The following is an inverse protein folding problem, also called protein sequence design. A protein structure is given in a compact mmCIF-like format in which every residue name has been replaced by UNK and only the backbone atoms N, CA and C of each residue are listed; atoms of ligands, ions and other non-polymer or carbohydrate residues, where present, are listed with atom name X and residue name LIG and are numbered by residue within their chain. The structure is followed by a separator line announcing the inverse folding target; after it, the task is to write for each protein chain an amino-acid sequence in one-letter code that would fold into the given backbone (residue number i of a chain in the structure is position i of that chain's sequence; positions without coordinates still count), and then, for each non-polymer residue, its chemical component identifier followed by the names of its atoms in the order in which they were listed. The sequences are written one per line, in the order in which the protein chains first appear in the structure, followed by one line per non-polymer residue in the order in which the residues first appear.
data_IF_565409292025
#
_entry.id   IF_565409292025
#
_cell.length_a   1.000
_cell.length_b   1.000
_cell.length_c   1.000
_cell.angle_alpha   90.00
_cell.angle_beta   90.00
_cell.angle_gamma   90.00
#
_symmetry.space_group_name_H-M   'P 1'
#
loop_
_entity.id
_entity.type
_entity.pdbx_description
1 polymer ?
#
# COMPACT_ATOMS: atom_id res chain seq x y z
N UNK A 1 -75.94 36.54 -20.39
CA UNK A 1 -74.30 36.68 -20.78
C UNK A 1 -73.78 36.31 -19.41
N UNK A 2 -73.65 34.24 -19.46
CA UNK A 2 -72.41 34.46 -18.88
C UNK A 2 -71.55 34.41 -19.70
N UNK A 3 -70.08 35.06 -19.25
CA UNK A 3 -68.71 34.98 -19.37
C UNK A 3 -67.85 35.31 -18.09
N UNK A 4 -67.74 34.17 -17.43
CA UNK A 4 -67.03 33.36 -16.29
C UNK A 4 -65.24 33.37 -17.17
N UNK A 5 -64.48 34.57 -16.97
CA UNK A 5 -62.98 34.04 -17.63
C UNK A 5 -62.15 33.26 -16.12
N UNK A 6 -62.32 31.85 -15.66
CA UNK A 6 -61.28 31.77 -15.21
C UNK A 6 -59.73 31.67 -15.48
N UNK A 7 -58.66 32.46 -15.14
CA UNK A 7 -57.30 32.53 -15.39
C UNK A 7 -56.95 31.13 -14.04
N UNK A 8 -56.37 30.37 -15.09
CA UNK A 8 -55.79 29.35 -14.22
C UNK A 8 -54.24 30.01 -14.37
N UNK A 9 -53.80 30.21 -12.64
CA UNK A 9 -52.47 30.64 -12.30
C UNK A 9 -51.62 29.26 -12.55
N UNK A 10 -51.10 29.13 -13.39
CA UNK A 10 -49.96 28.14 -13.42
C UNK A 10 -48.74 28.81 -12.63
N UNK A 11 -48.62 28.23 -11.41
CA UNK A 11 -47.61 27.86 -10.41
C UNK A 11 -46.42 27.27 -10.88
N UNK A 12 -45.02 27.65 -10.98
CA UNK A 12 -43.94 26.63 -11.57
C UNK A 12 -43.61 26.42 -10.34
N UNK A 13 -44.10 24.82 -9.95
CA UNK A 13 -43.51 24.55 -8.62
C UNK A 13 -41.95 23.75 -8.86
N UNK A 14 -41.41 24.77 -8.94
CA UNK A 14 -39.68 24.40 -9.01
C UNK A 14 -39.11 23.12 -7.93
N UNK A 15 -39.61 22.37 -8.19
CA UNK A 15 -38.97 21.12 -7.56
C UNK A 15 -37.53 21.70 -7.14
N UNK A 16 -37.32 22.04 -5.74
CA UNK A 16 -36.14 22.03 -4.79
C UNK A 16 -35.81 20.64 -4.87
N UNK A 17 -34.86 20.67 -5.53
CA UNK A 17 -34.17 19.13 -5.49
C UNK A 17 -33.20 19.51 -4.41
N UNK A 18 -33.69 19.23 -3.06
CA UNK A 18 -32.50 18.90 -2.00
C UNK A 18 -31.55 17.85 -2.41
N UNK A 19 -30.37 18.22 -2.85
CA UNK A 19 -29.03 17.71 -2.73
C UNK A 19 -29.27 17.59 -1.41
N UNK A 20 -29.69 15.99 -0.80
CA UNK A 20 -29.18 15.98 0.12
C UNK A 20 -27.99 15.02 -0.03
N UNK A 21 -26.85 15.80 0.05
CA UNK A 21 -25.30 15.50 0.17
C UNK A 21 -25.59 14.28 1.55
N UNK A 22 -25.78 13.27 1.15
CA UNK A 22 -24.88 11.77 1.64
C UNK A 22 -23.69 12.36 1.69
N UNK A 23 -23.79 12.41 2.73
CA UNK A 23 -21.81 12.00 3.11
C UNK A 23 -21.49 10.95 2.81
N UNK A 24 -20.95 10.76 1.34
CA UNK A 24 -21.03 9.42 0.55
C UNK A 24 -19.95 8.79 1.61
N UNK A 25 -20.23 7.82 2.20
CA UNK A 25 -19.26 6.59 2.41
C UNK A 25 -18.15 6.53 1.58
N UNK A 26 -16.80 7.16 2.03
CA UNK A 26 -15.56 7.49 1.07
C UNK A 26 -15.19 6.10 0.42
N UNK A 27 -14.25 5.97 -0.32
CA UNK A 27 -13.97 4.32 -0.86
C UNK A 27 -12.56 4.48 0.17
N UNK A 28 -12.36 2.74 0.41
CA UNK A 28 -11.06 2.58 1.11
C UNK A 28 -10.11 2.02 -0.12
N UNK A 29 -8.89 2.79 0.50
CA UNK A 29 -7.82 2.60 -0.65
C UNK A 29 -6.33 2.04 0.58
N UNK A 30 -5.97 0.56 -0.34
CA UNK A 30 -5.16 -0.42 0.62
C UNK A 30 -3.40 -0.04 0.00
N UNK A 31 -2.71 0.84 0.83
CA UNK A 31 -1.15 0.73 0.29
C UNK A 31 -0.76 -0.31 0.16
N UNK A 32 0.33 -0.64 -1.22
CA UNK A 32 0.43 -1.90 -1.39
C UNK A 32 2.19 -2.36 -1.81
N UNK A 33 2.62 -0.87 -1.00
CA UNK A 33 3.96 -1.06 -1.08
C UNK A 33 4.69 -1.68 0.26
N UNK A 34 5.52 -2.50 0.20
CA UNK A 34 6.09 -3.12 1.05
C UNK A 34 7.54 -3.34 0.79
N UNK A 35 8.68 -3.35 2.34
CA UNK A 35 9.48 -3.07 2.26
C UNK A 35 10.24 -4.17 3.12
N UNK A 36 9.34 -5.42 3.37
CA UNK A 36 9.92 -6.56 3.07
C UNK A 36 10.90 -7.22 2.79
N UNK A 37 11.54 -7.98 3.49
CA UNK A 37 13.08 -8.70 3.26
C UNK A 37 12.69 -10.03 2.47
N UNK A 38 11.50 -10.51 2.76
CA UNK A 38 10.63 -11.80 1.78
C UNK A 38 9.90 -11.27 0.83
N UNK A 39 9.86 -9.97 0.26
CA UNK A 39 9.56 -10.04 -1.31
C UNK A 39 10.62 -10.03 -2.23
N UNK A 40 10.50 -10.53 -3.09
CA UNK A 40 11.64 -11.20 -4.39
C UNK A 40 11.66 -9.57 -5.26
N UNK A 41 10.87 -8.94 -5.21
CA UNK A 41 10.87 -7.89 -6.05
C UNK A 41 11.69 -6.78 -5.63
N UNK A 42 12.38 -7.19 -4.40
CA UNK A 42 13.58 -5.84 -3.58
C UNK A 42 14.72 -6.19 -3.86
N UNK A 43 14.88 -7.47 -4.70
CA UNK A 43 16.30 -8.05 -4.98
C UNK A 43 16.93 -8.12 -6.50
N UNK A 44 17.61 -7.58 -6.82
CA UNK A 44 17.78 -7.07 -8.53
C UNK A 44 17.27 -8.05 -9.09
N UNK A 45 17.56 -9.21 -8.94
CA UNK A 45 17.56 -10.23 -9.70
C UNK A 45 15.88 -10.55 -9.68
N UNK A 46 15.01 -10.26 -8.73
CA UNK A 46 13.37 -10.66 -8.65
C UNK A 46 13.46 -11.96 -8.01
N UNK A 47 14.11 -12.29 -7.52
CA UNK A 47 14.42 -13.52 -6.59
C UNK A 47 15.14 -13.61 -5.62
N UNK A 48 14.00 -14.17 -4.24
CA UNK A 48 14.81 -14.21 -3.18
C UNK A 48 16.34 -15.07 -3.20
N UNK A 49 16.83 -14.66 -1.94
CA UNK A 49 18.32 -15.17 -1.50
C UNK A 49 18.05 -16.58 -1.20
N UNK A 50 18.79 -17.42 -1.70
CA UNK A 50 18.60 -18.82 -1.59
C UNK A 50 19.14 -19.23 0.49
N UNK A 51 18.57 -20.36 0.86
CA UNK A 51 19.53 -20.43 2.00
C UNK A 51 21.28 -20.36 2.21
N UNK A 52 21.72 -19.90 3.49
CA UNK A 52 23.00 -19.75 3.52
C UNK A 52 23.78 -18.54 2.51
N UNK A 53 22.80 -17.94 1.64
CA UNK A 53 23.51 -16.81 1.02
C UNK A 53 23.36 -15.44 1.75
N UNK A 54 24.57 -14.19 1.45
CA UNK A 54 24.42 -12.97 2.47
C UNK A 54 23.40 -12.32 1.53
N UNK A 55 22.32 -11.34 2.61
CA UNK A 55 22.15 -9.97 1.84
C UNK A 55 22.96 -9.13 2.47
N UNK A 56 22.92 -7.91 0.93
CA UNK A 56 23.64 -6.71 1.20
C UNK A 56 22.99 -5.85 1.07
N UNK A 57 22.74 -4.67 1.98
CA UNK A 57 21.87 -3.51 1.76
C UNK A 57 23.68 -2.29 1.64
N UNK A 58 22.77 -1.93 0.80
CA UNK A 58 23.87 -0.67 -0.10
C UNK A 58 22.84 0.48 0.66
N UNK A 59 23.14 1.46 0.96
CA UNK A 59 22.66 2.61 1.54
C UNK A 59 23.41 3.61 0.93
N UNK A 60 23.17 4.72 0.25
CA UNK A 60 23.25 6.01 0.00
C UNK A 60 23.58 6.97 1.00
N UNK A 61 22.90 8.17 0.53
CA UNK A 61 22.42 9.16 1.76
C UNK A 61 20.75 9.06 2.05
N UNK A 62 20.14 8.17 1.32
CA UNK A 62 18.93 8.08 1.46
C UNK A 62 18.77 6.22 3.04
N UNK A 63 18.14 6.64 3.89
CA UNK A 63 18.16 5.58 4.92
C UNK A 63 16.94 4.84 4.46
N UNK A 64 17.69 3.52 4.62
CA UNK A 64 17.18 1.78 4.41
C UNK A 64 16.02 1.90 5.43
N UNK A 65 14.99 1.68 5.00
CA UNK A 65 13.80 0.96 6.20
C UNK A 65 13.22 -0.39 5.48
N UNK A 66 14.25 -1.24 6.22
CA UNK A 66 13.28 -3.02 5.83
C UNK A 66 12.49 -3.80 7.24
N UNK A 67 11.93 -4.56 6.96
CA UNK A 67 11.40 -5.13 8.19
C UNK A 67 11.61 -6.54 7.72
N UNK A 68 11.69 -7.16 8.17
CA UNK A 68 11.27 -9.24 8.52
C UNK A 68 10.59 -9.49 9.49
N UNK A 69 9.04 -10.36 9.58
CA UNK A 69 8.94 -10.73 10.18
C UNK A 69 8.39 -12.59 10.16
N UNK A 70 8.70 -13.11 9.13
CA UNK A 70 9.22 -14.49 8.38
C UNK A 70 10.57 -14.85 9.01
N UNK A 71 10.39 -16.50 8.42
CA UNK A 71 11.93 -16.99 8.88
C UNK A 71 12.56 -16.72 7.10
N UNK A 72 13.65 -15.91 7.56
CA UNK A 72 14.92 -15.64 6.54
C UNK A 72 15.99 -16.23 6.60
N UNK A 73 16.12 -17.03 5.71
CA UNK A 73 17.30 -18.38 5.76
C UNK A 73 18.18 -18.01 5.34
N UNK A 74 19.32 -16.75 5.76
CA UNK A 74 20.18 -16.60 5.27
C UNK A 74 21.35 -16.69 6.08
N UNK A 75 22.35 -16.53 6.17
CA UNK A 75 23.54 -17.07 6.62
C UNK A 75 24.15 -15.70 7.51
N UNK A 76 24.22 -14.18 6.88
CA UNK A 76 24.26 -12.97 6.67
C UNK A 76 23.50 -11.95 6.46
N UNK A 77 23.05 -10.67 7.46
CA UNK A 77 22.85 -9.66 6.36
C UNK A 77 23.61 -8.29 6.68
N UNK A 78 24.30 -7.67 5.57
CA UNK A 78 25.14 -6.90 5.53
C UNK A 78 24.68 -5.82 5.52
N UNK A 79 24.43 -4.65 6.11
CA UNK A 79 23.56 -3.26 6.39
C UNK A 79 24.58 -2.38 6.76
N UNK A 80 24.83 -1.62 5.68
CA UNK A 80 25.63 -0.07 5.29
C UNK A 80 25.35 0.91 6.34
N UNK A 81 26.04 1.31 7.14
CA UNK A 81 25.55 2.89 8.04
C UNK A 81 24.73 3.77 7.11
N UNK A 82 23.52 3.52 7.41
CA UNK A 82 22.67 4.57 7.17
C UNK A 82 21.17 3.75 7.28
N UNK A 83 20.63 3.01 8.42
CA UNK A 83 18.79 2.54 8.05
C UNK A 83 18.93 2.09 9.47
N UNK A 84 17.75 1.18 9.17
CA UNK A 84 17.01 0.59 10.32
C UNK A 84 16.19 -0.46 9.69
N UNK A 85 16.50 -1.68 10.17
CA UNK A 85 16.14 -3.45 9.79
C UNK A 85 15.23 -3.37 11.37
N UNK A 86 13.97 -3.34 10.97
CA UNK A 86 12.44 -3.92 11.84
C UNK A 86 12.59 -5.69 11.96
N UNK A 87 12.58 -5.60 13.19
CA UNK A 87 11.91 -7.12 13.56
C UNK A 87 10.65 -7.39 13.90
N UNK A 88 9.54 -7.83 13.06
CA UNK A 88 8.27 -8.50 13.86
C UNK A 88 8.67 -9.88 14.88
N UNK A 89 7.40 -10.29 14.86
CA UNK A 89 7.27 -10.83 16.56
C UNK A 89 7.86 -12.31 15.72
N UNK A 90 7.51 -12.90 14.38
CA UNK A 90 7.74 -13.94 13.83
C UNK A 90 8.82 -14.07 13.27
N UNK A 91 10.14 -12.75 13.27
CA UNK A 91 11.30 -12.66 12.76
C UNK A 91 11.86 -13.93 12.98
N UNK A 92 12.89 -14.96 12.49
CA UNK A 92 13.75 -15.59 12.22
C UNK A 92 15.34 -15.46 11.14
N UNK A 93 16.50 -15.43 11.38
CA UNK A 93 17.67 -15.85 10.77
C UNK A 93 18.25 -16.32 11.16
N UNK A 94 18.66 -17.31 10.14
CA UNK A 94 20.27 -18.35 10.15
C UNK A 94 19.84 -19.54 11.10
N UNK A 95 18.83 -19.87 11.10
CA UNK A 95 18.37 -21.01 12.21
C UNK A 95 18.64 -22.33 11.40
N UNK A 96 18.16 -22.34 10.26
CA UNK A 96 18.79 -23.64 9.69
C UNK A 96 19.64 -23.50 8.41
N UNK A 97 20.83 -24.12 8.23
CA UNK A 97 20.78 -24.62 6.56
C UNK A 97 20.26 -25.06 5.92
N UNK A 98 20.85 -24.67 4.75
CA UNK A 98 19.73 -25.03 3.49
C UNK A 98 19.11 -26.11 3.09
N UNK A 99 18.05 -26.95 2.83
CA UNK A 99 17.51 -27.88 2.17
C UNK A 99 17.87 -27.72 0.66
N UNK A 100 17.38 -29.27 -0.07
CA UNK A 100 17.81 -29.45 -1.06
C UNK A 100 17.22 -28.13 -2.41
N UNK A 101 16.85 -27.47 -2.18
CA UNK A 101 16.74 -25.97 -3.18
C UNK A 101 17.93 -25.17 -3.82
N UNK A 102 18.71 -25.27 -3.01
CA UNK A 102 19.82 -24.32 -3.44
C UNK A 102 21.06 -25.25 -3.82
N UNK A 103 21.20 -26.42 -3.58
CA UNK A 103 22.14 -27.93 -3.72
C UNK A 103 22.28 -27.76 -5.16
N UNK A 104 22.28 -27.13 -6.28
CA UNK A 104 22.43 -26.51 -7.10
C UNK A 104 23.95 -25.69 -7.35
N UNK A 105 23.41 -24.90 -6.47
CA UNK A 105 24.77 -23.66 -6.38
C UNK A 105 25.93 -24.23 -5.05
N UNK A 106 26.97 -24.34 -5.64
CA UNK A 106 28.10 -24.85 -4.70
C UNK A 106 28.88 -23.81 -4.10
N UNK A 107 28.50 -22.60 -4.19
CA UNK A 107 28.83 -21.57 -3.82
C UNK A 107 28.33 -20.53 -3.13
N UNK A 108 28.11 -19.42 -1.58
CA UNK A 108 27.52 -18.44 -0.81
C UNK A 108 27.28 -17.12 -2.14
N UNK A 109 26.43 -17.10 -2.25
CA UNK A 109 26.44 -15.52 -3.39
C UNK A 109 25.97 -14.63 -2.43
N UNK A 110 25.77 -13.67 -2.92
CA UNK A 110 25.45 -12.43 -2.59
C UNK A 110 24.32 -11.31 -2.97
N UNK A 111 22.84 -11.91 -2.31
CA UNK A 111 21.76 -11.13 -3.00
C UNK A 111 21.87 -9.57 -2.38
N UNK A 112 21.80 -8.44 -3.49
CA UNK A 112 21.89 -7.07 -3.14
C UNK A 112 20.14 -6.91 -3.81
N UNK A 113 19.91 -5.96 -2.40
CA UNK A 113 18.73 -5.21 -2.42
C UNK A 113 18.75 -3.83 -3.01
N UNK A 114 17.69 -3.29 -3.89
CA UNK A 114 17.59 -2.42 -4.80
C UNK A 114 17.23 -1.32 -3.93
N UNK A 115 17.97 0.14 -3.87
CA UNK A 115 18.01 1.00 -3.37
C UNK A 115 16.92 1.55 -4.50
N UNK A 116 15.84 1.28 -3.95
CA UNK A 116 14.03 1.97 -4.60
C UNK A 116 14.08 3.39 -3.65
N UNK A 117 13.76 4.21 -3.83
CA UNK A 117 13.36 5.54 -3.28
C UNK A 117 12.08 5.28 -3.07
N UNK A 118 11.40 5.83 -1.78
CA UNK A 118 10.60 5.91 -0.88
C UNK A 118 9.21 6.52 -2.13
N UNK A 119 8.15 5.67 -2.60
CA UNK A 119 7.02 5.66 -3.51
C UNK A 119 6.20 6.93 -2.98
N UNK A 120 5.57 7.83 -3.56
CA UNK A 120 5.15 9.14 -3.37
C UNK A 120 3.37 8.50 -3.16
N UNK A 121 3.20 8.98 -1.92
CA UNK A 121 1.63 9.00 -2.07
C UNK A 121 0.83 8.91 -3.03
N UNK A 122 0.87 10.06 -3.92
CA UNK A 122 0.29 10.23 -4.81
C UNK A 122 0.66 9.26 -6.45
N UNK A 123 1.38 8.29 -6.07
CA UNK A 123 1.81 7.45 -7.05
C UNK A 123 0.43 6.08 -7.10
N UNK A 124 -0.68 6.57 -7.96
CA UNK A 124 -1.98 5.43 -7.80
C UNK A 124 -1.72 3.85 -8.51
N UNK A 125 -0.17 3.98 -8.44
CA UNK A 125 0.06 2.44 -8.89
C UNK A 125 0.73 1.75 -7.51
N UNK A 126 0.16 2.51 -6.42
CA UNK A 126 0.42 1.57 -4.92
C UNK A 126 -0.34 1.72 -4.08
N UNK A 127 -1.39 2.10 -4.85
CA UNK A 127 -2.88 1.81 -4.15
C UNK A 127 -3.80 1.12 -4.80
N UNK A 128 -4.61 0.62 -4.10
CA UNK A 128 -5.69 -0.61 -4.52
C UNK A 128 -7.17 0.19 -3.45
N UNK A 129 -7.95 0.34 -4.33
CA UNK A 129 -9.10 0.69 -3.82
C UNK A 129 -10.40 -0.68 -3.73
N UNK A 130 -10.82 -0.47 -2.80
CA UNK A 130 -11.43 -1.66 -2.01
C UNK A 130 -13.14 -1.30 -2.02
N UNK A 131 -14.60 -2.02 -2.44
CA UNK A 131 -15.41 -1.87 -2.38
C UNK A 131 -16.06 -1.87 -0.15
N UNK A 132 -17.30 -1.69 -0.19
CA UNK A 132 -17.59 -1.92 1.30
C UNK A 132 -17.46 -3.72 1.56
N UNK A 133 -17.17 -4.38 0.71
CA UNK A 133 -17.40 -5.73 0.82
C UNK A 133 -15.66 -6.41 0.80
N UNK A 134 -14.64 -5.23 1.14
CA UNK A 134 -13.32 -5.47 0.63
C UNK A 134 -12.71 -5.74 -0.36
N UNK A 135 -13.17 -5.92 -1.53
CA UNK A 135 -13.29 -6.30 -2.83
C UNK A 135 -12.04 -5.20 -3.95
N UNK A 136 -11.20 -5.45 -4.37
CA UNK A 136 -11.06 -4.62 -5.20
C UNK A 136 -11.53 -4.49 -6.17
N UNK A 137 -12.03 -3.51 -6.53
CA UNK A 137 -12.43 -2.14 -7.44
C UNK A 137 -11.43 -2.44 -8.81
N UNK A 138 -12.15 -2.50 -10.23
CA UNK A 138 -11.85 -3.01 -11.36
C UNK A 138 -11.75 -1.75 -12.43
N UNK A 139 -12.84 -1.51 -12.47
CA UNK A 139 -12.91 -0.15 -13.39
C UNK A 139 -12.29 0.75 -13.36
N UNK A 140 -12.09 1.10 -14.76
CA UNK A 140 -11.19 2.49 -15.16
C UNK A 140 -11.74 3.61 -14.66
N UNK A 141 -10.76 4.22 -13.72
CA UNK A 141 -10.72 5.85 -13.41
C UNK A 141 -9.71 6.36 -14.20
N UNK A 142 -9.69 7.93 -13.54
CA UNK A 142 -8.79 8.89 -13.52
C UNK A 142 -7.73 7.98 -12.53
N UNK A 143 -6.11 8.38 -12.87
CA UNK A 143 -5.65 8.51 -11.87
C UNK A 143 -5.48 9.47 -10.53
N UNK A 144 -6.34 10.36 -10.93
CA UNK A 144 -6.74 11.40 -9.58
C UNK A 144 -7.03 10.87 -8.86
N UNK A 145 -8.53 9.58 -8.97
CA UNK A 145 -9.34 9.04 -8.59
C UNK A 145 -8.82 7.94 -7.83
N UNK A 146 -7.68 7.32 -8.69
CA UNK A 146 -6.94 5.83 -7.63
C UNK A 146 -6.12 6.12 -6.72
N UNK A 147 -6.20 7.44 -5.75
CA UNK A 147 -5.24 8.10 -4.98
C UNK A 147 -6.24 8.51 -3.47
N UNK A 148 -6.12 7.93 -2.73
CA UNK A 148 -7.22 8.54 -1.01
C UNK A 148 -7.39 9.95 -1.20
N UNK A 149 -8.59 10.47 -1.13
CA UNK A 149 -8.74 11.79 -1.05
C UNK A 149 -9.17 12.27 0.33
N UNK A 150 -9.90 13.49 0.88
CA UNK A 150 -10.42 14.12 1.99
C UNK A 150 -11.47 13.46 2.67
N UNK A 151 -12.58 12.72 1.95
CA UNK A 151 -13.27 11.56 2.46
C UNK A 151 -13.28 9.90 2.37
N UNK A 152 -12.09 9.79 1.76
CA UNK A 152 -11.54 8.17 1.80
C UNK A 152 -10.82 8.07 3.08
N UNK A 153 -11.06 6.61 3.25
CA UNK A 153 -10.26 6.19 3.74
C UNK A 153 -8.67 5.54 3.18
N UNK A 154 -7.53 5.86 4.07
CA UNK A 154 -6.25 5.27 3.73
C UNK A 154 -5.96 4.34 4.62
N UNK A 155 -5.62 3.00 4.22
CA UNK A 155 -5.14 1.89 4.68
C UNK A 155 -3.74 1.16 4.72
N UNK A 156 -2.87 1.61 5.64
CA UNK A 156 -1.64 0.71 6.01
C UNK A 156 -1.52 -0.15 6.54
N UNK A 157 -1.40 -0.83 5.95
CA UNK A 157 -1.22 -2.72 6.29
C UNK A 157 -0.14 -2.65 7.44
N UNK A 158 -0.21 -3.36 8.77
CA UNK A 158 0.85 -3.19 9.72
C UNK A 158 1.75 -4.65 9.13
N UNK A 159 1.50 -5.44 8.45
CA UNK A 159 1.88 -6.87 7.58
C UNK A 159 3.02 -6.26 6.82
N UNK A 160 2.65 -5.17 6.17
CA UNK A 160 3.51 -4.75 5.06
C UNK A 160 4.31 -3.49 5.66
N UNK A 161 5.10 -3.59 6.15
CA UNK A 161 5.79 -1.53 6.53
C UNK A 161 6.29 -1.25 5.23
N UNK A 162 5.99 -0.11 5.15
CA UNK A 162 6.17 1.22 4.12
C UNK A 162 7.03 2.28 4.18
N UNK A 163 8.25 2.51 3.88
CA UNK A 163 8.30 4.15 3.30
C UNK A 163 7.21 4.65 2.22
N UNK A 164 6.19 5.99 2.79
CA UNK A 164 6.13 6.63 1.65
C UNK A 164 6.55 7.76 1.94
N UNK A 165 6.86 8.80 0.81
CA UNK A 165 7.28 10.01 0.53
C UNK A 165 5.66 10.98 0.34
N UNK A 166 5.67 11.73 1.15
CA UNK A 166 4.99 13.15 1.38
C UNK A 166 5.04 14.20 1.00
N UNK A 167 5.41 14.74 -0.29
CA UNK A 167 5.42 15.79 -0.75
C UNK A 167 4.48 17.22 -0.58
N UNK A 168 3.00 17.12 -0.88
CA UNK A 168 2.39 18.02 -0.45
C UNK A 168 1.18 17.34 1.21
N UNK A 169 0.61 18.32 1.51
CA UNK A 169 -0.21 18.28 2.10
C UNK A 169 -1.44 17.55 2.13
N UNK A 170 -1.43 16.14 2.96
CA UNK A 170 -2.62 14.92 2.43
C UNK A 170 -3.79 15.51 3.38
N UNK A 171 -4.93 15.30 2.88
CA UNK A 171 -6.53 15.58 3.76
C UNK A 171 -6.78 14.20 3.70
N UNK A 172 -7.24 13.49 4.46
CA UNK A 172 -7.61 12.10 4.72
C UNK A 172 -9.22 12.09 5.30
N UNK A 173 -10.30 10.89 5.16
CA UNK A 173 -11.22 11.11 5.68
C UNK A 173 -10.97 9.97 7.10
N UNK A 174 -10.00 9.29 7.10
CA UNK A 174 -9.37 8.55 7.71
C UNK A 174 -7.68 7.86 7.43
N UNK A 175 -6.90 7.29 8.54
CA UNK A 175 -5.86 6.85 8.26
C UNK A 175 -6.29 6.10 9.37
N UNK A 176 -5.70 4.63 8.69
CA UNK A 176 -5.82 3.45 9.36
C UNK A 176 -4.86 2.82 9.40
N UNK A 177 -4.18 2.00 10.63
CA UNK A 177 -3.05 1.07 10.30
C UNK A 177 -4.11 -0.24 10.89
N UNK A 178 -3.62 -1.03 10.04
CA UNK A 178 -4.57 -2.51 10.09
C UNK A 178 -3.39 -3.85 10.04
N UNK A 179 -3.83 -4.64 10.58
CA UNK A 179 -3.01 -6.31 10.35
C UNK A 179 -4.00 -6.91 9.80
N UNK A 180 -5.36 -6.52 9.41
CA UNK A 180 -6.43 -7.32 8.80
C UNK A 180 -7.78 -6.04 8.49
N UNK A 181 -7.85 -5.88 7.09
CA UNK A 181 -9.10 -5.30 6.83
C UNK A 181 -9.94 -6.54 6.51
N UNK A 182 -10.63 -6.25 7.96
CA UNK A 182 -12.07 -6.97 7.68
C UNK A 182 -13.32 -6.13 7.74
N UNK A 183 -14.01 -6.04 6.68
CA UNK A 183 -15.12 -4.93 6.21
C UNK A 183 -16.19 -4.62 7.75
N UNK A 184 -15.99 -3.61 7.32
CA UNK A 184 -17.75 -3.24 8.79
C UNK A 184 -19.21 -4.11 8.39
#
# INVERSE_FOLDING_TARGET
MLNTNIRILHYPTFLIFSFLLSKGSGDSFIWQKSRSLTDPNRYFEGVLPCEDDNIIIETDDNPAILYLNDDLKVSSIYFQPNGILYFGSSAIIGDQKGDWQCKKNYAVEDAVIKDDEAPSFFDYRSWHQMDLLGRRIKHPKLHALMVPSSDDIAILQTTKPSKITIGNQVQLGRLIFNHKFEGP
#
